data_IF_400958058821
#
_entry.id   IF_400958058821
#
_cell.length_a   1.000
_cell.length_b   1.000
_cell.length_c   1.000
_cell.angle_alpha   90.00
_cell.angle_beta   90.00
_cell.angle_gamma   90.00
#
_symmetry.space_group_name_H-M   'P 1'
#
loop_
_entity.id
_entity.type
_entity.pdbx_description
1 polymer ?
#
# COMPACT_ATOMS: atom_id res chain seq x y z
N UNK A 1 -7.54 10.32 13.17
CA UNK A 1 -7.84 9.94 11.82
C UNK A 1 -6.79 10.58 10.87
N UNK A 2 -5.74 9.83 10.65
CA UNK A 2 -5.03 10.88 9.28
C UNK A 2 -6.01 10.73 8.07
N UNK A 3 -6.08 12.05 7.78
CA UNK A 3 -7.22 11.87 6.17
C UNK A 3 -6.17 11.65 5.00
N UNK A 4 -5.82 10.23 4.91
CA UNK A 4 -5.49 9.69 3.50
C UNK A 4 -5.97 10.38 2.39
N UNK A 5 -4.94 11.32 1.41
CA UNK A 5 -5.59 12.00 0.18
C UNK A 5 -4.74 10.85 -0.57
N UNK A 6 -5.44 10.59 -2.23
CA UNK A 6 -4.52 9.80 -3.34
C UNK A 6 -4.07 10.23 -4.40
N UNK A 7 -2.75 10.83 -3.94
CA UNK A 7 -2.38 11.58 -5.73
C UNK A 7 -2.08 10.57 -6.67
N UNK A 8 -2.85 10.35 -7.67
CA UNK A 8 -3.02 9.92 -9.06
C UNK A 8 -1.83 10.43 -9.97
N UNK A 9 -0.58 9.15 -9.83
CA UNK A 9 0.57 9.86 -11.39
C UNK A 9 0.06 8.87 -12.34
N UNK A 10 -0.12 9.19 -13.55
CA UNK A 10 -0.83 8.40 -14.37
C UNK A 10 0.60 7.79 -15.10
N UNK A 11 0.61 6.14 -15.54
CA UNK A 11 -0.95 5.28 -16.26
C UNK A 11 -1.29 5.08 -15.31
N UNK A 12 -0.64 4.21 -14.04
CA UNK A 12 -0.76 2.80 -12.91
C UNK A 12 -0.38 3.50 -11.66
N UNK A 13 -0.01 4.59 -11.24
CA UNK A 13 0.98 4.59 -9.75
C UNK A 13 -0.04 5.69 -8.91
N UNK A 14 -0.34 5.15 -8.22
CA UNK A 14 -1.37 5.68 -6.58
C UNK A 14 -0.36 6.16 -5.74
N UNK A 15 -0.39 7.06 -4.91
CA UNK A 15 0.64 7.55 -3.80
C UNK A 15 -0.43 7.94 -3.00
N UNK A 16 0.01 7.46 -1.45
CA UNK A 16 -1.13 7.67 -0.38
C UNK A 16 -0.55 8.93 0.26
N UNK A 17 -0.76 9.79 0.46
CA UNK A 17 -0.48 11.28 1.05
C UNK A 17 -1.29 11.26 2.31
N UNK A 18 -0.52 12.04 3.46
CA UNK A 18 -1.03 12.28 4.52
C UNK A 18 -0.31 13.74 5.04
N UNK A 19 -1.26 14.72 5.67
CA UNK A 19 -0.25 16.37 5.92
C UNK A 19 0.91 16.39 5.00
N UNK A 20 0.35 16.22 4.11
CA UNK A 20 1.36 16.82 2.70
C UNK A 20 2.52 15.66 2.45
N UNK A 21 2.57 14.59 3.26
CA UNK A 21 3.89 13.30 3.14
C UNK A 21 3.46 12.18 2.20
N UNK A 22 3.89 11.50 1.54
CA UNK A 22 4.03 10.37 1.25
C UNK A 22 4.20 9.86 1.71
N UNK A 23 2.69 8.25 1.53
CA UNK A 23 3.51 7.40 2.82
C UNK A 23 3.41 6.07 2.02
N UNK A 24 2.59 5.96 1.05
CA UNK A 24 3.10 4.17 0.25
C UNK A 24 2.53 4.70 -1.21
N UNK A 25 3.45 3.97 -1.71
CA UNK A 25 2.79 3.82 -3.12
C UNK A 25 2.47 2.44 -3.90
N UNK A 26 1.14 2.76 -4.66
CA UNK A 26 0.54 1.44 -5.27
C UNK A 26 0.89 1.85 -6.93
N UNK A 27 1.14 1.05 -6.99
CA UNK A 27 1.73 0.48 -8.59
C UNK A 27 1.44 -0.86 -9.39
N UNK A 28 0.43 -0.48 -10.33
CA UNK A 28 0.37 -1.48 -11.16
C UNK A 28 1.51 -2.52 -11.53
N UNK A 29 1.15 -3.96 -11.56
CA UNK A 29 2.48 -4.89 -12.05
C UNK A 29 1.75 -4.92 -13.74
N UNK A 30 2.70 -5.52 -14.39
CA UNK A 30 2.77 -5.86 -15.90
C UNK A 30 2.10 -6.87 -16.08
N UNK A 31 2.30 -7.71 -14.80
CA UNK A 31 1.49 -9.36 -14.68
C UNK A 31 -0.05 -9.12 -14.06
N UNK A 32 -0.33 -7.67 -14.06
CA UNK A 32 -1.93 -7.94 -13.64
C UNK A 32 -1.84 -7.59 -11.86
N UNK A 33 -2.48 -7.21 -11.27
CA UNK A 33 -2.84 -6.90 -9.78
C UNK A 33 -2.16 -5.76 -9.57
N UNK A 34 -1.28 -5.35 -8.32
CA UNK A 34 -1.03 -4.10 -7.97
C UNK A 34 0.13 -4.59 -6.80
N UNK A 35 0.99 -3.68 -6.19
CA UNK A 35 2.08 -3.57 -5.36
C UNK A 35 1.90 -2.61 -4.92
N UNK A 36 1.41 -2.35 -3.38
CA UNK A 36 1.40 -1.45 -2.13
C UNK A 36 3.14 -1.12 -1.61
N UNK A 37 3.81 -0.16 -1.68
CA UNK A 37 5.15 -0.22 -0.72
C UNK A 37 5.13 0.85 0.12
N UNK A 38 5.56 0.76 1.13
CA UNK A 38 5.76 1.82 2.16
C UNK A 38 7.08 2.05 1.60
N UNK A 39 6.99 4.12 1.76
CA UNK A 39 7.90 4.82 1.46
C UNK A 39 8.74 5.11 2.58
N UNK A 40 8.11 5.10 4.26
CA UNK A 40 8.41 5.02 5.45
C UNK A 40 9.02 3.39 5.82
N UNK A 41 9.82 3.54 7.39
CA UNK A 41 10.35 2.44 7.89
C UNK A 41 9.32 1.21 8.35
N UNK A 42 7.21 1.27 7.76
CA UNK A 42 6.81 0.89 8.12
C UNK A 42 6.72 -0.80 7.36
N UNK A 43 6.38 -1.64 8.23
CA UNK A 43 6.18 -3.53 7.09
C UNK A 43 5.03 -3.20 6.96
N UNK A 44 4.42 -4.24 6.22
CA UNK A 44 3.07 -5.02 6.29
C UNK A 44 3.65 -6.21 6.72
N UNK A 45 2.16 -6.85 7.81
CA UNK A 45 2.44 -7.89 8.08
C UNK A 45 2.44 -9.06 7.02
N UNK A 46 2.53 -10.15 8.14
CA UNK A 46 2.93 -11.34 7.58
C UNK A 46 1.49 -11.49 7.04
N UNK A 47 1.73 -12.57 5.56
CA UNK A 47 0.54 -12.94 4.66
C UNK A 47 -0.62 -13.91 5.59
N UNK A 48 -1.57 -13.86 5.77
CA UNK A 48 -2.20 -14.83 6.64
C UNK A 48 -2.00 -16.09 6.85
N UNK A 49 -1.73 -16.36 5.29
CA UNK A 49 -1.73 -17.84 4.78
C UNK A 49 -0.33 -18.59 4.53
N UNK A 50 0.80 -17.30 5.11
CA UNK A 50 2.49 -17.56 5.01
C UNK A 50 2.71 -16.41 6.86
N UNK A 51 2.06 -16.99 7.80
CA UNK A 51 2.59 -16.54 8.99
C UNK A 51 4.13 -16.78 9.59
N UNK A 52 4.58 -17.62 9.13
CA UNK A 52 5.74 -17.90 9.31
C UNK A 52 6.95 -16.20 8.39
N UNK A 53 6.39 -16.01 7.70
CA UNK A 53 6.93 -15.09 6.34
C UNK A 53 7.24 -13.51 7.51
N UNK A 54 8.28 -13.11 7.12
CA UNK A 54 8.69 -12.00 8.10
C UNK A 54 8.48 -10.70 7.49
N UNK A 55 7.49 -10.17 7.94
CA UNK A 55 7.09 -8.31 7.63
C UNK A 55 7.57 -7.62 6.61
N UNK A 56 7.38 -7.41 5.49
CA UNK A 56 7.71 -6.83 4.48
C UNK A 56 7.11 -5.24 4.14
N UNK A 57 8.45 -4.44 3.02
CA UNK A 57 7.97 -3.31 2.94
C UNK A 57 7.08 -3.16 2.04
N UNK A 58 6.86 -4.26 1.06
CA UNK A 58 5.68 -4.89 0.01
C UNK A 58 4.79 -5.36 0.47
N UNK A 59 3.96 -5.52 -0.32
CA UNK A 59 2.74 -6.63 -0.29
C UNK A 59 2.04 -6.45 -1.77
N UNK A 60 1.31 -7.24 -2.02
CA UNK A 60 0.65 -7.62 -3.21
C UNK A 60 -1.21 -7.72 -3.14
N UNK A 61 -1.52 -6.76 -4.35
CA UNK A 61 -2.57 -7.32 -3.73
C UNK A 61 -3.69 -7.33 -5.03
N UNK A 62 -4.84 -8.30 -5.22
CA UNK A 62 -5.53 -8.64 -6.81
C UNK A 62 -6.14 -7.11 -7.10
N UNK A 63 -6.28 -6.10 -6.28
CA UNK A 63 -7.01 -4.54 -6.85
C UNK A 63 -6.61 -3.27 -6.45
N UNK A 64 -6.87 -2.34 -6.78
CA UNK A 64 -6.30 -1.25 -6.42
C UNK A 64 -7.12 -1.10 -5.42
N UNK A 65 -8.40 -1.67 -5.02
CA UNK A 65 -9.65 -1.01 -4.35
C UNK A 65 -9.12 -1.43 -2.76
N UNK A 66 -8.67 -2.95 -3.02
CA UNK A 66 -7.99 -3.98 -1.84
C UNK A 66 -7.12 -3.22 -1.33
N UNK A 67 -5.96 -2.78 -1.96
CA UNK A 67 -4.43 -2.34 -1.42
C UNK A 67 -5.03 -0.73 -1.01
N UNK A 68 -5.73 0.22 -1.96
CA UNK A 68 -6.01 1.34 -1.80
C UNK A 68 -6.11 1.17 0.37
N UNK A 69 -7.83 0.11 0.43
CA UNK A 69 -8.35 0.10 1.49
C UNK A 69 -6.95 -0.69 2.80
N UNK A 70 -6.69 -1.35 2.59
CA UNK A 70 -4.99 -1.74 3.42
C UNK A 70 -4.57 -0.90 3.74
N UNK A 71 -4.37 -0.10 3.13
CA UNK A 71 -3.17 1.41 3.46
C UNK A 71 -3.97 1.92 4.39
N UNK A 72 -5.12 2.32 4.00
CA UNK A 72 -6.07 3.33 5.11
C UNK A 72 -6.26 2.66 5.89
N UNK A 73 -6.61 0.98 6.35
CA UNK A 73 -6.62 0.55 7.57
C UNK A 73 -5.21 0.71 8.92
N UNK A 74 -4.39 0.16 7.69
CA UNK A 74 -2.49 0.37 8.26
C UNK A 74 -1.91 1.78 8.72
N UNK A 75 -2.60 2.76 7.91
CA UNK A 75 -2.32 3.94 8.91
C UNK A 75 -3.32 4.63 9.78
N UNK A 76 -4.39 3.94 10.04
CA UNK A 76 -5.51 3.82 11.20
C UNK A 76 -5.28 3.39 12.39
N UNK A 77 -4.64 2.28 12.30
CA UNK A 77 -4.15 1.06 13.44
C UNK A 77 -2.81 1.93 13.94
#
# INVERSE_FOLDING_TARGET
>A
MTHVTWDHNPPTTWTAMADGQALCSIKRKDIGGWTAVWMDERLWPAPPHLPKAMPQPTRFFSSLEEAKLAVEQALSA
#
